data_IF_250603403907
#
_entry.id   IF_250603403907
#
_cell.length_a   1.000
_cell.length_b   1.000
_cell.length_c   1.000
_cell.angle_alpha   90.00
_cell.angle_beta   90.00
_cell.angle_gamma   90.00
#
_symmetry.space_group_name_H-M   'P 1'
#
loop_
_entity.id
_entity.type
_entity.pdbx_description
1 polymer ?
#
# COMPACT_ATOMS: atom_id res chain seq x y z
N UNK A 1 37.24 61.04 -39.62
CA UNK A 1 37.93 60.19 -38.61
C UNK A 1 37.44 58.93 -38.43
N UNK A 2 37.83 57.91 -39.41
CA UNK A 2 37.44 56.76 -39.35
C UNK A 2 38.14 55.48 -38.52
N UNK A 3 37.40 55.70 -37.39
CA UNK A 3 37.64 54.30 -36.31
C UNK A 3 37.36 53.09 -37.02
N UNK A 4 38.52 52.06 -37.29
CA UNK A 4 37.96 50.67 -38.14
C UNK A 4 37.97 50.40 -36.72
N UNK A 5 36.55 49.21 -36.24
CA UNK A 5 36.89 48.56 -35.46
C UNK A 5 37.56 47.25 -35.72
N UNK A 6 38.92 47.02 -34.84
CA UNK A 6 39.98 46.17 -35.06
C UNK A 6 38.90 44.88 -34.46
N UNK A 7 39.07 43.53 -34.67
CA UNK A 7 38.98 42.40 -34.16
C UNK A 7 39.51 42.48 -32.56
N UNK A 8 38.72 41.88 -31.28
CA UNK A 8 39.69 42.05 -30.02
C UNK A 8 40.48 40.65 -30.41
N UNK A 9 40.91 39.89 -30.84
CA UNK A 9 41.98 39.27 -31.39
C UNK A 9 43.03 39.30 -31.25
N UNK A 10 43.12 41.32 -31.28
CA UNK A 10 44.20 41.77 -31.42
C UNK A 10 44.62 42.34 -30.16
N UNK A 11 44.30 42.01 -28.97
CA UNK A 11 44.73 42.22 -27.71
C UNK A 11 45.57 41.37 -27.35
N UNK A 12 45.69 40.14 -27.77
CA UNK A 12 46.32 39.27 -27.35
C UNK A 12 47.69 39.03 -28.73
N UNK A 13 47.68 39.46 -29.58
CA UNK A 13 48.78 39.35 -30.94
C UNK A 13 49.13 40.52 -31.05
N UNK A 14 50.62 40.51 -31.57
CA UNK A 14 51.15 41.63 -32.44
C UNK A 14 51.56 41.38 -33.42
N UNK A 15 51.13 42.40 -34.27
CA UNK A 15 51.85 42.21 -36.14
C UNK A 15 53.74 42.37 -35.87
N UNK A 16 54.26 41.52 -36.91
CA UNK A 16 55.79 41.41 -37.10
C UNK A 16 55.71 41.49 -38.61
N UNK A 17 57.16 41.51 -39.42
CA UNK A 17 57.66 41.67 -40.80
C UNK A 17 56.69 42.37 -41.60
N UNK A 18 56.50 43.21 -41.41
CA UNK A 18 55.71 44.14 -42.22
C UNK A 18 54.45 43.44 -42.54
N UNK A 19 53.55 43.76 -41.31
CA UNK A 19 52.13 43.49 -41.05
C UNK A 19 51.76 42.00 -41.86
N UNK A 20 52.76 41.28 -42.38
CA UNK A 20 52.65 39.53 -43.25
C UNK A 20 52.53 38.55 -41.87
N UNK A 21 52.90 38.97 -40.55
CA UNK A 21 53.03 37.57 -39.29
C UNK A 21 52.09 38.54 -38.02
N UNK A 22 51.31 37.49 -37.53
CA UNK A 22 51.05 37.87 -36.09
C UNK A 22 51.71 37.01 -35.45
N UNK A 23 51.99 37.46 -34.15
CA UNK A 23 52.80 36.62 -32.91
C UNK A 23 51.74 36.96 -31.53
N UNK A 24 51.82 35.28 -31.01
CA UNK A 24 51.10 35.49 -29.96
C UNK A 24 51.63 36.28 -28.95
N UNK A 25 50.97 36.56 -28.28
CA UNK A 25 51.96 37.65 -26.89
C UNK A 25 52.12 36.60 -25.34
N UNK A 26 51.22 35.70 -25.54
CA UNK A 26 51.38 34.38 -24.36
C UNK A 26 52.06 33.35 -24.26
N UNK A 27 52.46 32.89 -25.65
CA UNK A 27 53.18 31.94 -26.25
C UNK A 27 54.21 31.74 -26.93
N UNK A 28 54.24 33.46 -27.68
CA UNK A 28 55.47 34.06 -29.09
C UNK A 28 54.98 32.73 -30.34
N UNK A 29 54.48 31.80 -30.01
CA UNK A 29 54.07 31.54 -31.95
C UNK A 29 53.65 32.05 -32.63
N UNK A 30 53.73 32.16 -34.02
CA UNK A 30 54.15 33.05 -35.14
C UNK A 30 52.98 32.56 -35.88
N UNK A 31 51.94 33.55 -36.51
CA UNK A 31 50.81 32.28 -37.44
C UNK A 31 51.07 33.66 -38.65
N UNK A 32 50.98 32.81 -40.46
CA UNK A 32 51.31 34.13 -40.99
C UNK A 32 49.84 34.50 -41.57
N UNK A 33 49.47 35.99 -41.36
CA UNK A 33 48.74 37.25 -41.80
C UNK A 33 48.64 38.11 -42.50
N UNK A 34 47.54 37.49 -43.56
CA UNK A 34 46.73 38.07 -44.63
C UNK A 34 45.72 39.06 -44.13
N UNK A 35 44.41 38.41 -43.98
CA UNK A 35 43.27 39.59 -44.36
C UNK A 35 42.52 38.82 -43.07
N UNK A 36 42.17 37.80 -42.84
CA UNK A 36 41.10 37.03 -41.40
C UNK A 36 42.10 36.65 -40.46
N UNK A 37 41.35 36.52 -39.06
CA UNK A 37 41.42 36.48 -37.76
C UNK A 37 41.29 35.01 -37.33
N UNK A 38 40.53 34.32 -38.00
CA UNK A 38 40.43 32.93 -37.97
C UNK A 38 41.32 32.06 -37.55
N UNK A 39 42.60 32.09 -37.53
CA UNK A 39 43.91 30.97 -37.29
C UNK A 39 44.31 32.07 -36.29
N UNK A 40 44.09 32.96 -35.82
CA UNK A 40 44.49 33.57 -34.30
C UNK A 40 43.14 33.30 -33.59
N UNK A 41 42.25 32.98 -33.61
CA UNK A 41 40.97 32.87 -32.45
C UNK A 41 40.91 31.61 -32.28
N UNK A 42 40.74 30.37 -33.09
CA UNK A 42 41.36 29.36 -33.05
C UNK A 42 42.47 28.74 -32.23
N UNK A 43 43.83 29.52 -32.68
CA UNK A 43 44.69 29.51 -31.40
C UNK A 43 44.22 29.51 -30.22
N UNK A 44 43.91 31.04 -29.62
CA UNK A 44 43.27 31.04 -28.53
C UNK A 44 42.32 30.77 -28.03
N UNK A 45 41.21 30.04 -28.84
CA UNK A 45 40.71 28.75 -28.03
C UNK A 45 40.86 28.06 -27.88
N UNK A 46 42.04 27.12 -28.55
CA UNK A 46 42.51 25.97 -27.77
C UNK A 46 43.47 26.08 -26.83
N UNK A 47 44.40 26.73 -27.09
CA UNK A 47 45.50 27.26 -25.96
C UNK A 47 45.92 28.02 -24.85
N UNK A 48 44.56 28.92 -24.84
CA UNK A 48 44.50 30.27 -24.40
C UNK A 48 43.29 30.40 -23.94
N UNK A 49 42.19 29.29 -23.67
CA UNK A 49 40.35 29.19 -23.40
C UNK A 49 40.66 30.14 -22.20
N UNK A 50 41.00 30.07 -20.98
CA UNK A 50 41.23 30.76 -20.36
C UNK A 50 40.85 32.13 -20.28
N UNK A 51 42.19 32.81 -21.03
CA UNK A 51 41.71 34.29 -21.92
C UNK A 51 40.53 34.83 -22.32
N UNK A 52 39.82 33.69 -23.38
CA UNK A 52 38.05 33.83 -23.46
C UNK A 52 36.99 33.83 -22.71
N UNK A 53 37.05 33.44 -21.24
CA UNK A 53 36.12 33.18 -20.29
C UNK A 53 35.95 34.32 -19.57
N UNK A 54 36.03 35.63 -20.51
CA UNK A 54 35.46 37.33 -19.72
C UNK A 54 33.87 37.38 -20.19
N UNK A 55 33.74 37.25 -20.55
CA UNK A 55 32.08 37.50 -21.30
C UNK A 55 30.74 36.47 -21.56
N UNK A 56 29.74 37.13 -20.73
CA UNK A 56 28.52 36.75 -20.47
C UNK A 56 28.28 35.43 -21.68
N UNK A 57 27.48 34.48 -21.20
CA UNK A 57 26.94 33.44 -22.08
C UNK A 57 26.07 34.13 -22.94
N UNK A 58 26.12 34.23 -24.34
CA UNK A 58 24.53 34.16 -24.79
C UNK A 58 23.78 32.98 -25.17
N UNK A 59 22.68 32.47 -25.13
CA UNK A 59 21.75 31.11 -25.49
C UNK A 59 22.33 30.64 -27.04
N UNK A 60 23.33 29.53 -26.71
CA UNK A 60 23.45 28.86 -28.34
C UNK A 60 22.10 27.91 -28.71
N UNK A 61 21.82 28.07 -29.51
CA UNK A 61 20.44 27.34 -30.24
C UNK A 61 21.01 25.87 -30.37
N UNK A 62 20.39 24.64 -29.80
CA UNK A 62 20.88 23.41 -30.21
C UNK A 62 20.49 22.75 -31.36
N UNK A 63 21.86 21.67 -31.36
CA UNK A 63 22.28 21.39 -32.96
C UNK A 63 21.15 20.69 -33.71
N UNK A 64 20.28 19.72 -34.71
CA UNK A 64 19.71 19.08 -35.32
C UNK A 64 19.86 17.95 -34.52
N UNK A 65 21.56 17.02 -34.31
CA UNK A 65 21.26 16.12 -33.75
C UNK A 65 20.65 16.19 -32.14
N UNK A 66 20.53 17.60 -31.56
CA UNK A 66 20.46 17.45 -30.36
C UNK A 66 19.01 17.30 -30.39
N UNK A 67 18.56 17.58 -31.64
CA UNK A 67 16.79 17.70 -31.61
C UNK A 67 16.54 16.29 -31.94
N UNK A 68 17.27 15.57 -33.07
CA UNK A 68 17.01 14.33 -33.22
C UNK A 68 17.36 13.02 -32.72
N UNK A 69 17.63 13.75 -31.15
CA UNK A 69 18.22 12.47 -30.75
C UNK A 69 17.29 12.63 -29.46
N UNK A 70 16.14 13.33 -28.77
CA UNK A 70 15.70 13.17 -27.88
C UNK A 70 14.03 12.35 -28.53
N UNK A 71 14.05 11.35 -28.33
CA UNK A 71 12.89 10.00 -28.36
C UNK A 71 12.07 11.26 -28.00
N UNK A 72 11.14 11.97 -28.59
CA UNK A 72 9.57 12.61 -27.74
C UNK A 72 8.68 11.42 -27.24
N UNK A 73 8.29 11.07 -26.76
CA UNK A 73 7.35 10.28 -26.05
C UNK A 73 5.34 11.35 -26.92
N UNK A 74 5.18 10.49 -28.11
CA UNK A 74 3.66 10.90 -28.64
C UNK A 74 2.50 11.62 -27.55
N UNK A 75 2.05 12.76 -27.01
CA UNK A 75 0.96 12.90 -26.26
C UNK A 75 0.12 11.95 -25.46
N UNK A 76 -0.56 11.11 -26.91
CA UNK A 76 -1.44 10.06 -26.51
C UNK A 76 -0.61 9.10 -26.63
N UNK A 77 0.29 8.53 -26.63
CA UNK A 77 1.41 7.58 -25.63
C UNK A 77 1.58 7.89 -24.37
N UNK A 78 1.89 9.50 -24.09
CA UNK A 78 2.13 9.61 -22.93
C UNK A 78 0.75 9.81 -21.97
N UNK A 79 -0.39 10.58 -22.36
CA UNK A 79 -1.64 10.53 -21.79
C UNK A 79 -1.89 8.75 -21.47
N UNK A 80 -1.93 7.91 -22.48
CA UNK A 80 -1.88 6.53 -21.99
C UNK A 80 -1.50 5.90 -20.95
N UNK A 81 0.25 6.39 -21.01
CA UNK A 81 1.18 5.98 -20.03
C UNK A 81 0.55 6.38 -18.69
N UNK A 82 0.00 7.67 -18.73
CA UNK A 82 -0.12 8.24 -18.05
C UNK A 82 -2.09 7.76 -16.44
N UNK A 83 -2.56 7.36 -17.32
CA UNK A 83 -3.80 7.19 -17.22
C UNK A 83 -3.84 5.83 -16.34
N UNK A 84 -2.03 4.64 -16.41
CA UNK A 84 -2.37 3.01 -16.15
C UNK A 84 -1.23 3.72 -15.32
N UNK A 85 -0.78 4.69 -14.92
CA UNK A 85 0.36 4.92 -13.98
C UNK A 85 -1.37 5.48 -12.78
N UNK A 86 -2.07 6.21 -12.74
CA UNK A 86 -3.15 6.62 -12.03
C UNK A 86 -4.13 5.18 -11.77
N UNK A 87 -4.19 4.34 -12.58
CA UNK A 87 -4.75 3.29 -12.55
C UNK A 87 -4.39 2.33 -11.21
N UNK A 88 -2.85 2.14 -11.60
CA UNK A 88 -2.43 1.27 -10.91
C UNK A 88 -2.35 1.72 -9.44
N UNK A 89 -2.11 3.28 -9.29
CA UNK A 89 -2.43 3.59 -7.71
C UNK A 89 -3.97 3.61 -7.07
N UNK A 90 -4.92 3.45 -7.99
CA UNK A 90 -6.32 3.04 -7.65
C UNK A 90 -6.39 2.22 -7.75
N UNK A 91 -6.29 1.10 -8.29
CA UNK A 91 -6.54 -0.49 -8.05
C UNK A 91 -5.54 -1.62 -7.52
N UNK A 92 -4.82 -1.49 -7.74
CA UNK A 92 -3.59 -1.69 -7.29
C UNK A 92 -3.01 -1.17 -5.09
N UNK A 93 -4.21 0.15 -4.88
CA UNK A 93 -3.64 0.77 -3.97
C UNK A 93 -2.55 1.00 -3.27
N UNK A 94 -1.52 1.58 -4.37
CA UNK A 94 -0.29 1.79 -4.38
C UNK A 94 -0.44 3.04 -3.58
N UNK A 95 0.83 3.58 -2.96
CA UNK A 95 0.92 5.11 -2.50
C UNK A 95 0.99 6.16 -4.10
N UNK A 96 0.87 7.16 -3.88
CA UNK A 96 1.34 8.01 -5.29
C UNK A 96 2.29 8.41 -5.49
N UNK A 97 3.02 8.78 -3.64
CA UNK A 97 5.05 8.81 -3.75
C UNK A 97 5.30 7.61 -4.50
N UNK A 98 4.80 6.68 -5.00
CA UNK A 98 5.49 5.61 -5.92
C UNK A 98 5.80 5.98 -7.46
N UNK A 99 5.13 7.77 -7.57
CA UNK A 99 5.71 7.66 -8.95
C UNK A 99 6.92 8.88 -8.90
N UNK A 100 7.48 9.15 -7.46
CA UNK A 100 8.81 9.60 -7.12
C UNK A 100 9.84 8.65 -6.78
N UNK A 101 9.78 7.01 -6.77
CA UNK A 101 10.71 6.20 -6.31
C UNK A 101 11.55 6.38 -7.34
N UNK A 102 12.78 6.18 -6.94
CA UNK A 102 14.49 6.49 -7.97
C UNK A 102 14.13 5.31 -8.72
N UNK A 103 13.74 3.98 -8.62
CA UNK A 103 13.48 2.64 -9.71
C UNK A 103 12.76 2.61 -10.31
N UNK A 104 11.69 3.13 -10.04
CA UNK A 104 10.30 3.40 -10.76
C UNK A 104 10.53 4.16 -11.88
N UNK A 105 10.97 5.67 -11.45
CA UNK A 105 11.49 6.60 -12.54
C UNK A 105 12.73 5.92 -13.63
N UNK A 106 13.53 4.95 -13.24
CA UNK A 106 14.35 4.71 -14.10
C UNK A 106 13.69 3.26 -15.47
N UNK A 107 12.49 2.37 -14.17
CA UNK A 107 12.07 1.90 -14.92
C UNK A 107 11.27 2.43 -15.92
N UNK A 108 10.38 3.21 -15.77
CA UNK A 108 9.80 3.95 -16.54
C UNK A 108 10.77 5.09 -17.79
N UNK A 109 11.63 5.09 -17.38
CA UNK A 109 12.27 5.61 -17.96
C UNK A 109 12.82 4.68 -19.32
N UNK A 110 13.32 3.23 -18.40
CA UNK A 110 14.06 2.42 -20.05
C UNK A 110 12.98 1.69 -20.76
N UNK A 111 11.35 1.89 -20.17
CA UNK A 111 10.29 1.72 -21.01
C UNK A 111 9.92 2.60 -22.29
N UNK A 112 10.21 4.05 -22.04
CA UNK A 112 9.66 4.82 -22.64
C UNK A 112 10.72 6.11 -22.14
N UNK A 113 11.63 6.64 -22.82
CA UNK A 113 12.68 7.45 -22.37
C UNK A 113 12.22 8.66 -22.68
N UNK A 114 11.30 8.50 -23.44
CA UNK A 114 10.76 10.29 -23.94
C UNK A 114 9.73 10.71 -23.13
N UNK A 115 8.81 9.83 -22.25
CA UNK A 115 8.16 9.81 -21.17
C UNK A 115 8.33 10.78 -20.21
N UNK A 116 8.28 11.94 -19.42
CA UNK A 116 7.97 12.21 -18.33
C UNK A 116 6.96 12.37 -17.30
N UNK A 117 7.41 11.51 -16.05
CA UNK A 117 6.29 11.51 -15.44
C UNK A 117 5.95 12.66 -14.84
N UNK A 118 4.45 12.66 -14.31
CA UNK A 118 3.60 13.65 -13.74
C UNK A 118 4.41 14.41 -12.75
N UNK A 119 4.18 15.11 -11.94
CA UNK A 119 4.44 15.56 -10.63
C UNK A 119 2.95 14.93 -9.77
N UNK A 120 3.84 14.85 -8.97
CA UNK A 120 2.84 14.14 -7.91
C UNK A 120 1.11 15.25 -7.51
N UNK A 121 1.35 16.28 -7.67
CA UNK A 121 0.57 17.24 -7.56
C UNK A 121 -0.80 17.22 -8.86
N UNK A 122 -0.16 16.73 -10.04
CA UNK A 122 -0.78 16.51 -11.15
C UNK A 122 -1.52 14.70 -10.99
N UNK A 123 -0.63 13.88 -10.68
CA UNK A 123 -1.53 12.89 -10.46
C UNK A 123 -2.22 12.72 -9.22
N UNK A 124 -2.30 13.55 -8.38
CA UNK A 124 -3.51 14.04 -7.25
C UNK A 124 -4.61 14.51 -8.06
N UNK A 125 -4.26 15.82 -8.70
CA UNK A 125 -5.74 16.16 -9.34
C UNK A 125 -6.44 15.40 -10.68
N UNK A 126 -5.63 14.31 -10.87
CA UNK A 126 -6.15 13.32 -11.99
C UNK A 126 -7.06 12.34 -11.19
N UNK A 127 -6.37 11.46 -10.15
CA UNK A 127 -7.24 10.90 -8.95
C UNK A 127 -8.33 11.44 -8.37
N UNK A 128 -8.19 12.54 -8.25
CA UNK A 128 -9.50 13.24 -7.72
C UNK A 128 -10.46 13.69 -8.87
N UNK A 129 -10.19 13.89 -10.11
CA UNK A 129 -10.73 13.85 -11.29
C UNK A 129 -11.33 12.17 -11.55
N UNK A 130 -11.05 11.24 -11.44
CA UNK A 130 -11.12 10.37 -11.19
C UNK A 130 -12.00 9.49 -10.67
N UNK A 131 -12.00 10.01 -9.22
CA UNK A 131 -12.88 10.01 -7.70
C UNK A 131 -14.03 10.49 -8.69
N UNK A 132 -14.30 11.93 -8.74
CA UNK A 132 -15.22 12.69 -8.75
C UNK A 132 -16.16 12.40 -10.15
N UNK A 133 -15.46 11.77 -10.88
CA UNK A 133 -16.40 10.66 -12.14
C UNK A 133 -17.29 9.61 -12.19
N UNK A 134 -16.34 8.82 -11.19
CA UNK A 134 -16.76 7.51 -10.26
C UNK A 134 -17.94 7.62 -9.91
N UNK A 135 -17.74 8.73 -8.80
CA UNK A 135 -18.97 8.67 -7.50
C UNK A 135 -20.14 9.45 -8.27
N UNK A 136 -20.13 10.25 -9.77
CA UNK A 136 -21.37 11.05 -10.11
C UNK A 136 -21.95 9.39 -10.98
N UNK A 137 -20.77 8.57 -11.46
CA UNK A 137 -21.46 7.47 -12.10
C UNK A 137 -22.11 6.21 -10.92
N UNK A 138 -22.03 6.15 -9.67
CA UNK A 138 -22.69 5.44 -8.81
C UNK A 138 -23.60 6.04 -8.27
N UNK A 139 -23.23 7.25 -8.12
CA UNK A 139 -25.33 8.28 -7.77
C UNK A 139 -25.81 7.76 -8.79
N UNK A 140 -25.70 8.04 -10.34
CA UNK A 140 -26.15 7.43 -11.40
C UNK A 140 -26.94 6.37 -11.04
N UNK A 141 -25.69 5.39 -10.87
CA UNK A 141 -26.77 3.51 -10.59
C UNK A 141 -27.37 3.48 -9.33
N UNK A 142 -26.93 4.19 -8.54
CA UNK A 142 -27.78 4.29 -7.16
C UNK A 142 -29.52 4.66 -7.21
N UNK A 143 -29.36 5.83 -8.07
CA UNK A 143 -30.65 6.92 -8.22
C UNK A 143 -32.16 6.57 -7.77
N UNK A 144 -32.18 4.70 -8.12
CA UNK A 144 -33.21 4.62 -8.16
C UNK A 144 -33.16 2.71 -7.07
N UNK A 145 -32.31 3.17 -6.70
CA UNK A 145 -32.07 1.61 -5.97
C UNK A 145 -32.27 1.63 -4.58
N UNK A 146 -32.99 0.98 -3.92
CA UNK A 146 -32.99 0.69 -2.75
C UNK A 146 -31.46 0.14 -2.01
N UNK A 147 -31.00 0.29 -1.02
CA UNK A 147 -29.99 -0.08 -0.38
C UNK A 147 -29.55 -0.48 1.37
N UNK A 148 -28.90 -1.57 1.02
CA UNK A 148 -28.76 -1.81 2.59
C UNK A 148 -27.13 -1.24 2.68
N UNK A 149 -26.70 -1.01 4.08
CA UNK A 149 -25.82 -0.44 4.59
C UNK A 149 -24.84 -1.35 5.15
N UNK A 150 -23.55 -1.42 5.46
CA UNK A 150 -22.62 -1.66 6.24
C UNK A 150 -22.17 -0.83 6.91
N UNK A 151 -21.81 -0.56 8.33
CA UNK A 151 -21.16 0.19 9.20
C UNK A 151 -19.70 -0.52 9.66
N UNK A 152 -18.54 -0.21 9.69
CA UNK A 152 -17.48 -0.21 10.51
C UNK A 152 -16.94 0.89 10.98
N UNK A 153 -16.15 0.46 12.49
CA UNK A 153 -15.77 1.63 13.16
C UNK A 153 -14.47 0.63 13.33
N UNK A 154 -13.42 1.07 12.88
CA UNK A 154 -11.81 0.99 12.74
C UNK A 154 -10.88 1.43 13.52
N UNK A 155 -9.72 0.57 13.82
CA UNK A 155 -8.93 1.78 14.28
C UNK A 155 -7.54 1.32 13.64
N UNK A 156 -6.80 2.42 12.98
CA UNK A 156 -5.64 2.45 11.87
C UNK A 156 -4.37 1.90 12.59
N UNK A 157 -3.24 1.56 12.01
CA UNK A 157 -2.41 1.49 12.66
C UNK A 157 -1.95 2.51 13.59
N UNK A 158 -1.58 3.77 12.92
CA UNK A 158 -1.32 4.61 13.58
C UNK A 158 -2.07 5.36 14.87
N UNK A 159 -3.28 4.66 15.02
CA UNK A 159 -3.89 4.65 16.20
C UNK A 159 -5.48 5.78 16.04
N UNK A 160 -4.52 6.08 15.36
CA UNK A 160 -6.25 6.74 14.44
C UNK A 160 -7.70 5.62 14.30
N UNK A 161 -8.88 6.34 14.72
CA UNK A 161 -10.29 5.93 14.40
C UNK A 161 -10.63 6.23 13.09
N UNK A 162 -11.44 5.92 12.67
CA UNK A 162 -12.01 5.65 11.06
C UNK A 162 -13.24 5.04 11.25
N UNK A 163 -14.22 5.81 10.45
CA UNK A 163 -15.52 5.17 10.29
C UNK A 163 -15.42 4.54 8.56
N UNK A 164 -16.26 3.05 8.31
CA UNK A 164 -16.40 3.02 6.82
C UNK A 164 -17.68 2.84 6.50
N UNK A 165 -18.39 3.54 5.73
CA UNK A 165 -20.21 3.16 5.29
C UNK A 165 -20.08 2.44 4.19
N UNK A 166 -20.68 1.41 3.67
CA UNK A 166 -20.90 0.52 2.38
C UNK A 166 -22.07 0.30 2.19
N UNK A 167 -22.53 0.69 0.77
CA UNK A 167 -23.27 0.17 -0.02
C UNK A 167 -23.51 -1.11 -0.21
N UNK A 168 -24.48 -1.94 -0.37
CA UNK A 168 -24.97 -3.15 -1.02
C UNK A 168 -26.45 -2.84 -1.56
N UNK A 169 -26.44 -3.28 -2.86
CA UNK A 169 -27.62 -3.09 -3.60
C UNK A 169 -27.50 -4.14 -4.65
N UNK A 170 -28.83 -4.20 -5.51
CA UNK A 170 -29.17 -5.05 -6.19
C UNK A 170 -29.67 -4.70 -7.87
N UNK A 171 -29.00 -4.66 -8.70
CA UNK A 171 -28.92 -4.04 -10.20
C UNK A 171 -29.85 -4.91 -10.80
N UNK A 172 -30.74 -4.74 -11.82
CA UNK A 172 -31.74 -5.25 -12.48
C UNK A 172 -31.45 -6.28 -12.97
N UNK A 173 -30.43 -6.79 -13.52
CA UNK A 173 -29.92 -7.91 -13.86
C UNK A 173 -30.15 -9.12 -12.50
N UNK A 174 -30.22 -8.91 -11.29
CA UNK A 174 -30.09 -9.61 -10.34
C UNK A 174 -28.66 -9.75 -9.61
N UNK A 175 -27.86 -8.85 -10.38
CA UNK A 175 -26.24 -9.10 -9.54
C UNK A 175 -25.80 -8.28 -8.21
N UNK A 176 -25.80 -8.66 -6.93
CA UNK A 176 -25.22 -8.15 -6.00
C UNK A 176 -24.23 -7.04 -6.16
N UNK A 177 -24.61 -6.10 -5.81
CA UNK A 177 -23.14 -4.49 -5.62
C UNK A 177 -23.32 -4.25 -4.56
N UNK A 178 -21.76 -3.94 -4.37
CA UNK A 178 -21.50 -3.27 -3.09
C UNK A 178 -20.52 -2.55 -3.59
N UNK A 179 -20.62 -0.96 -2.92
CA UNK A 179 -19.46 -0.11 -3.32
C UNK A 179 -19.19 0.79 -1.37
N UNK A 180 -17.98 1.32 -1.14
CA UNK A 180 -17.54 1.86 -0.44
C UNK A 180 -18.15 3.34 -0.68
N UNK A 181 -18.90 3.82 0.31
CA UNK A 181 -19.68 5.16 0.01
C UNK A 181 -18.73 6.47 0.97
N UNK A 182 -17.95 5.84 2.32
CA UNK A 182 -17.48 7.19 3.16
C UNK A 182 -16.10 5.89 3.46
N UNK A 183 -15.10 6.57 3.72
CA UNK A 183 -14.12 6.15 4.97
C UNK A 183 -13.70 7.01 5.54
N UNK A 184 -13.68 7.50 6.65
CA UNK A 184 -13.68 9.05 7.13
C UNK A 184 -12.78 8.87 8.58
N UNK A 185 -12.03 9.67 8.88
CA UNK A 185 -11.58 9.75 10.49
C UNK A 185 -12.61 10.46 11.02
N UNK A 186 -12.44 9.81 12.33
CA UNK A 186 -13.18 10.02 13.62
C UNK A 186 -12.65 10.58 14.56
N UNK A 187 -12.28 12.39 14.46
CA UNK A 187 -11.81 13.01 15.49
C UNK A 187 -12.63 13.34 16.89
N UNK A 188 -13.62 13.44 16.56
CA UNK A 188 -14.38 13.69 17.44
C UNK A 188 -14.87 12.19 18.42
N UNK A 189 -15.43 12.40 19.88
CA UNK A 189 -16.18 11.20 20.50
C UNK A 189 -16.76 10.57 19.45
N UNK A 190 -16.82 9.07 20.09
CA UNK A 190 -17.82 8.60 19.02
C UNK A 190 -18.64 8.00 19.79
N UNK A 191 -19.61 9.48 20.18
CA UNK A 191 -20.95 9.29 21.06
C UNK A 191 -21.82 8.94 19.67
N UNK A 192 -23.26 8.18 20.25
CA UNK A 192 -24.20 7.93 19.25
C UNK A 192 -24.81 9.23 18.48
N UNK A 193 -25.00 10.53 19.31
CA UNK A 193 -25.63 11.91 17.95
C UNK A 193 -24.62 11.51 16.77
N UNK A 194 -23.01 11.61 17.78
CA UNK A 194 -21.81 12.29 16.52
C UNK A 194 -21.70 11.16 15.02
N UNK A 195 -21.85 9.42 15.75
CA UNK A 195 -22.42 8.67 14.81
C UNK A 195 -23.40 8.97 13.52
N UNK A 196 -24.24 9.26 14.38
CA UNK A 196 -25.67 9.44 13.17
C UNK A 196 -25.75 10.58 12.33
N UNK A 197 -25.38 11.68 12.95
CA UNK A 197 -24.94 13.15 11.99
C UNK A 197 -24.12 12.25 10.92
N UNK A 198 -22.55 11.86 11.11
CA UNK A 198 -22.08 10.83 10.14
C UNK A 198 -22.67 10.60 9.21
N UNK A 199 -23.57 9.54 9.60
CA UNK A 199 -23.83 8.28 8.90
C UNK A 199 -25.45 8.92 8.08
N UNK A 200 -25.89 10.02 8.30
CA UNK A 200 -27.06 10.24 7.80
C UNK A 200 -26.59 11.54 7.25
N UNK A 201 -25.53 12.54 7.15
CA UNK A 201 -24.98 13.61 5.93
C UNK A 201 -24.44 12.59 4.84
N UNK A 202 -23.94 10.93 5.15
CA UNK A 202 -23.59 10.36 3.83
C UNK A 202 -25.02 9.82 3.09
N UNK A 203 -25.89 9.25 3.94
CA UNK A 203 -26.67 9.19 3.24
C UNK A 203 -27.48 10.52 2.46
N UNK A 204 -27.57 11.30 2.56
CA UNK A 204 -27.82 12.72 2.19
C UNK A 204 -27.13 13.19 1.05
N UNK A 205 -25.72 13.10 1.44
CA UNK A 205 -24.72 13.32 0.33
C UNK A 205 -24.58 12.75 -1.04
N UNK A 206 -25.19 11.50 -0.60
CA UNK A 206 -25.81 10.10 -1.79
C UNK A 206 -26.68 10.33 -2.56
N UNK A 207 -27.76 10.99 -2.03
CA UNK A 207 -29.24 10.93 -2.16
C UNK A 207 -29.95 9.65 -2.11
N UNK A 208 -29.78 8.87 -0.58
CA UNK A 208 -29.91 7.89 -0.45
C UNK A 208 -31.25 8.14 1.05
N UNK A 209 -31.55 8.98 0.86
CA UNK A 209 -32.45 9.49 2.32
C UNK A 209 -34.01 8.28 1.66
N UNK A 210 -34.60 7.96 2.47
CA UNK A 210 -35.90 7.32 2.43
C UNK A 210 -35.50 6.13 1.54
N UNK A 211 -34.27 5.95 1.31
CA UNK A 211 -33.69 4.37 0.39
C UNK A 211 -32.72 3.31 0.77
N UNK A 212 -32.60 3.33 2.51
CA UNK A 212 -32.23 2.89 3.10
C UNK A 212 -32.76 1.77 3.71
N UNK A 213 -32.47 0.73 3.52
CA UNK A 213 -33.57 -0.67 4.16
C UNK A 213 -33.06 -1.28 5.67
N UNK A 214 -31.53 -1.61 5.34
CA UNK A 214 -31.17 -1.85 6.87
C UNK A 214 -29.84 -1.10 6.68
N UNK A 215 -29.66 -0.96 8.28
CA UNK A 215 -27.75 -0.88 8.21
C UNK A 215 -27.35 -1.66 9.42
N UNK A 216 -26.68 -2.58 8.43
CA UNK A 216 -25.41 -3.72 9.70
C UNK A 216 -24.67 -3.17 10.16
N UNK A 217 -24.30 -3.54 11.68
CA UNK A 217 -23.20 -3.22 12.56
C UNK A 217 -22.89 -3.97 13.41
N UNK A 218 -21.46 -3.67 13.86
CA UNK A 218 -20.69 -4.30 14.69
C UNK A 218 -21.50 -4.43 16.45
N UNK A 219 -22.65 -4.15 16.79
CA UNK A 219 -23.64 -3.76 18.28
C UNK A 219 -22.64 -3.33 18.98
N UNK A 220 -21.55 -2.18 18.57
CA UNK A 220 -21.10 -1.18 19.69
C UNK A 220 -22.16 0.07 20.50
N UNK A 221 -22.20 -0.10 21.31
CA UNK A 221 -23.67 0.52 22.32
C UNK A 221 -23.79 1.89 21.39
N UNK A 222 -22.39 2.74 21.02
CA UNK A 222 -23.04 3.98 20.09
C UNK A 222 -23.60 3.94 18.84
N UNK A 223 -23.04 2.99 17.99
CA UNK A 223 -23.70 2.76 16.91
C UNK A 223 -25.32 1.80 16.46
N UNK A 224 -25.67 1.63 17.75
CA UNK A 224 -27.23 1.04 17.59
C UNK A 224 -27.45 2.18 18.17
N UNK A 225 -27.98 3.04 18.91
CA UNK A 225 -28.22 3.88 19.52
C UNK A 225 -28.47 4.95 17.99
N UNK A 226 -27.37 5.20 17.36
CA UNK A 226 -26.98 5.87 16.52
C UNK A 226 -28.00 6.04 14.94
N UNK A 227 -28.09 4.19 14.25
CA UNK A 227 -28.89 4.01 13.36
C UNK A 227 -29.86 3.57 13.65
N UNK A 228 -30.76 3.83 12.40
CA UNK A 228 -32.18 3.11 12.27
C UNK A 228 -32.90 3.35 10.80
N UNK A 229 -33.63 2.17 10.17
CA UNK A 229 -33.29 0.96 10.52
C UNK A 229 -31.87 -0.28 11.21
N UNK A 230 -31.82 -0.70 12.01
CA UNK A 230 -30.27 -1.24 12.14
C UNK A 230 -30.81 -2.83 12.46
N UNK A 231 -29.53 -3.75 11.82
CA UNK A 231 -29.36 -4.95 12.07
C UNK A 231 -27.89 -4.98 13.02
N UNK A 232 -28.33 -5.90 13.47
CA UNK A 232 -27.09 -6.73 14.40
C UNK A 232 -26.15 -7.41 13.36
N UNK A 233 -24.65 -7.57 13.35
CA UNK A 233 -23.70 -8.03 12.66
C UNK A 233 -23.92 -9.61 13.10
N UNK A 234 -23.88 -10.39 12.76
CA UNK A 234 -24.03 -11.70 12.86
C UNK A 234 -22.51 -12.47 13.18
N UNK A 235 -21.91 -11.83 12.32
CA UNK A 235 -20.53 -12.50 12.89
C UNK A 235 -19.95 -12.00 14.10
N UNK A 236 -20.06 -11.01 14.32
CA UNK A 236 -19.81 -9.98 15.62
C UNK A 236 -20.47 -10.68 16.84
N UNK A 237 -21.83 -10.71 16.49
CA UNK A 237 -22.56 -11.97 17.56
C UNK A 237 -22.33 -12.69 17.47
N UNK A 238 -21.94 -13.87 16.93
CA UNK A 238 -21.95 -15.38 17.32
C UNK A 238 -20.15 -15.53 17.60
N UNK A 239 -19.17 -14.50 17.33
CA UNK A 239 -18.20 -14.14 18.33
C UNK A 239 -18.49 -13.48 19.77
N UNK A 240 -19.01 -12.66 20.10
CA UNK A 240 -19.58 -12.30 21.35
C UNK A 240 -20.19 -14.10 21.96
N UNK A 241 -21.35 -14.67 21.11
CA UNK A 241 -21.27 -15.89 22.22
C UNK A 241 -20.64 -16.89 22.18
N UNK A 242 -19.40 -17.25 21.25
CA UNK A 242 -18.46 -18.22 21.75
C UNK A 242 -17.75 -17.93 22.74
N UNK A 243 -17.07 -16.37 23.04
CA UNK A 243 -15.99 -16.01 23.94
C UNK A 243 -16.96 -15.91 25.48
N UNK A 244 -18.55 -15.75 25.58
CA UNK A 244 -19.21 -16.45 26.52
C UNK A 244 -19.07 -17.59 27.19
N UNK A 245 -19.48 -18.57 25.70
CA UNK A 245 -19.14 -19.54 25.98
C UNK A 245 -17.72 -20.40 26.61
N UNK A 246 -16.43 -19.59 25.58
CA UNK A 246 -15.36 -20.08 26.46
C UNK A 246 -15.02 -19.68 27.83
N UNK A 247 -16.07 -18.92 28.30
CA UNK A 247 -15.88 -17.89 29.43
C UNK A 247 -16.85 -18.96 30.98
N UNK A 248 -17.81 -18.94 30.42
CA UNK A 248 -18.85 -20.47 31.08
C UNK A 248 -17.95 -21.46 31.26
N UNK A 249 -17.30 -22.42 30.22
CA UNK A 249 -16.66 -23.35 30.41
C UNK A 249 -15.48 -23.48 30.73
N UNK A 250 -14.97 -22.17 30.94
CA UNK A 250 -13.24 -22.30 31.78
C UNK A 250 -12.63 -22.38 30.89
N UNK A 251 -12.56 -22.13 29.26
CA UNK A 251 -11.81 -22.97 28.18
C UNK A 251 -10.74 -21.74 28.20
N UNK A 252 -10.78 -20.54 28.29
CA UNK A 252 -10.25 -19.21 28.73
C UNK A 252 -8.40 -19.95 29.58
N UNK A 253 -8.69 -20.72 30.10
CA UNK A 253 -7.11 -21.21 30.66
C UNK A 253 -6.84 -22.08 30.14
N UNK A 254 -7.18 -22.73 29.46
CA UNK A 254 -6.50 -23.78 27.68
C UNK A 254 -6.17 -22.79 26.91
N UNK A 255 -6.77 -21.95 26.52
CA UNK A 255 -6.53 -21.32 25.63
C UNK A 255 -5.27 -20.02 25.74
N UNK A 256 -5.06 -19.99 26.70
CA UNK A 256 -3.87 -19.22 27.71
C UNK A 256 -2.64 -20.19 27.21
N UNK A 257 -3.21 -21.10 27.68
CA UNK A 257 -1.95 -22.43 28.15
C UNK A 257 -1.13 -22.98 26.99
N UNK A 258 -2.22 -22.97 25.70
CA UNK A 258 -1.66 -23.10 24.49
C UNK A 258 -0.99 -22.20 24.02
N UNK A 259 -1.54 -20.94 24.37
CA UNK A 259 -0.73 -19.65 23.35
C UNK A 259 0.67 -19.58 24.11
N UNK A 260 0.50 -19.71 25.17
CA UNK A 260 2.02 -20.05 26.07
C UNK A 260 3.05 -20.90 25.36
N UNK A 261 2.13 -22.43 25.08
CA UNK A 261 3.30 -23.13 24.33
C UNK A 261 3.20 -22.70 22.76
N UNK A 262 2.48 -22.12 21.76
CA UNK A 262 2.88 -22.04 20.83
C UNK A 262 4.03 -20.72 20.75
N UNK A 263 4.15 -20.02 21.71
CA UNK A 263 4.85 -18.90 21.52
C UNK A 263 6.38 -19.31 22.12
N UNK A 264 6.00 -20.42 22.84
CA UNK A 264 7.77 -20.84 22.87
C UNK A 264 8.49 -21.22 21.83
N UNK A 265 7.63 -21.68 20.95
CA UNK A 265 8.07 -22.38 19.70
C UNK A 265 8.70 -21.42 18.69
N UNK A 266 7.32 -20.42 18.45
CA UNK A 266 7.58 -18.80 17.68
C UNK A 266 8.58 -18.11 18.28
N UNK A 267 9.12 -18.14 19.48
CA UNK A 267 10.69 -17.33 19.88
C UNK A 267 12.02 -18.38 19.83
N UNK A 268 11.85 -19.34 20.16
CA UNK A 268 12.73 -20.32 20.12
C UNK A 268 13.30 -20.90 18.57
N UNK A 269 14.03 -20.61 18.41
CA UNK A 269 14.82 -21.38 17.08
C UNK A 269 15.28 -22.57 16.98
N UNK A 270 15.92 -23.14 18.04
CA UNK A 270 16.09 -24.11 18.60
C UNK A 270 14.94 -25.08 18.55
N UNK A 271 13.58 -25.07 19.66
CA UNK A 271 12.51 -25.50 19.07
C UNK A 271 11.88 -25.26 18.02
N UNK A 272 11.85 -24.43 17.81
CA UNK A 272 11.08 -24.71 15.99
C UNK A 272 12.01 -25.71 15.37
N UNK A 273 13.36 -25.77 14.71
CA UNK A 273 13.76 -26.47 14.60
C UNK A 273 13.94 -28.34 14.50
N UNK A 274 13.86 -28.06 16.10
CA UNK A 274 13.69 -29.46 16.31
C UNK A 274 12.25 -29.55 15.96
N UNK A 275 11.02 -29.22 16.16
CA UNK A 275 10.19 -29.38 15.69
C UNK A 275 9.46 -29.91 14.03
N UNK A 276 10.24 -29.20 13.33
CA UNK A 276 10.41 -29.59 11.89
C UNK A 276 10.96 -30.67 11.64
N UNK A 277 11.80 -31.00 12.65
CA UNK A 277 12.73 -32.59 12.47
C UNK A 277 11.95 -33.65 13.21
N UNK A 278 11.07 -33.43 14.04
CA UNK A 278 10.20 -34.11 14.62
C UNK A 278 9.01 -34.60 13.76
N UNK A 279 8.79 -33.13 13.26
CA UNK A 279 7.62 -33.55 11.89
C UNK A 279 7.93 -34.42 11.07
N UNK A 280 9.26 -34.58 10.18
CA UNK A 280 9.85 -35.49 9.45
C UNK A 280 9.43 -36.63 10.01
N UNK A 281 10.31 -36.65 10.86
CA UNK A 281 10.87 -37.99 11.97
C UNK A 281 9.49 -38.98 11.70
N UNK A 282 8.32 -38.18 12.01
CA UNK A 282 7.00 -38.75 12.63
C UNK A 282 5.53 -38.68 11.63
N UNK A 283 6.76 -38.42 10.01
CA UNK A 283 5.35 -37.95 8.78
C UNK A 283 4.69 -37.22 9.21
N UNK A 284 4.61 -36.56 10.08
CA UNK A 284 3.59 -35.23 9.87
C UNK A 284 4.06 -34.21 9.30
N UNK A 285 2.67 -33.41 8.93
CA UNK A 285 3.20 -32.19 7.87
C UNK A 285 3.49 -31.27 8.64
N UNK A 286 4.55 -30.52 7.72
CA UNK A 286 5.48 -29.50 8.12
C UNK A 286 5.01 -28.01 8.56
N UNK A 287 4.38 -28.07 9.44
CA UNK A 287 2.66 -27.17 9.10
C UNK A 287 3.50 -26.48 10.53
N UNK A 288 3.80 -24.64 10.55
CA UNK A 288 3.81 -23.99 11.55
C UNK A 288 2.73 -23.63 12.42
N UNK A 289 3.13 -23.39 13.91
CA UNK A 289 2.44 -23.64 14.77
C UNK A 289 1.13 -22.16 14.73
N UNK A 290 0.21 -21.90 15.23
CA UNK A 290 -0.53 -20.86 14.52
C UNK A 290 -1.20 -20.33 16.16
N UNK A 291 -0.69 -19.00 15.98
CA UNK A 291 -1.24 -17.96 17.62
C UNK A 291 -2.47 -17.46 17.64
N UNK A 292 -3.32 -17.72 18.36
CA UNK A 292 -4.53 -17.42 18.48
C UNK A 292 -4.58 -15.89 18.70
N UNK A 293 -5.34 -15.17 18.15
CA UNK A 293 -5.54 -13.74 18.31
C UNK A 293 -6.93 -13.64 19.06
N UNK A 294 -6.83 -12.67 20.15
CA UNK A 294 -7.65 -12.29 20.71
C UNK A 294 -8.85 -11.81 20.63
N UNK A 295 -9.14 -11.07 19.49
CA UNK A 295 -9.92 -10.27 19.07
C UNK A 295 -10.72 -11.19 18.00
N UNK A 296 -10.55 -12.17 17.55
CA UNK A 296 -11.02 -13.21 16.59
C UNK A 296 -11.04 -14.30 17.02
N UNK A 297 -12.52 -15.26 17.66
CA UNK A 297 -12.06 -16.43 18.09
C UNK A 297 -11.91 -17.31 17.14
N UNK A 298 -12.06 -17.04 15.91
CA UNK A 298 -11.69 -18.51 14.91
C UNK A 298 -10.04 -18.70 14.62
N UNK A 299 -9.18 -17.78 15.09
CA UNK A 299 -8.15 -17.99 15.16
C UNK A 299 -7.66 -19.03 16.80
N UNK A 300 -8.78 -18.94 17.16
CA UNK A 300 -8.13 -20.44 18.85
C UNK A 300 -8.89 -21.75 18.01
N UNK A 301 -9.91 -21.85 17.14
CA UNK A 301 -10.20 -23.28 16.69
C UNK A 301 -9.06 -23.24 15.27
N UNK A 302 -8.37 -22.49 15.11
CA UNK A 302 -7.12 -22.64 13.93
C UNK A 302 -6.10 -23.64 15.17
N UNK A 303 -5.98 -22.37 16.15
CA UNK A 303 -4.53 -22.92 16.98
C UNK A 303 -4.88 -24.58 17.58
N UNK A 304 -5.93 -24.64 18.37
CA UNK A 304 -6.38 -25.86 18.83
C UNK A 304 -6.52 -26.96 17.76
N UNK A 305 -6.78 -27.04 16.32
CA UNK A 305 -6.80 -28.07 15.35
C UNK A 305 -4.84 -28.43 14.78
N UNK A 306 -3.98 -26.98 14.90
CA UNK A 306 -3.08 -27.18 14.66
C UNK A 306 -1.84 -28.01 15.79
N UNK A 307 -2.55 -27.42 17.15
CA UNK A 307 -1.93 -27.92 18.37
C UNK A 307 -2.13 -29.89 18.55
N UNK A 308 -3.56 -30.13 18.01
CA UNK A 308 -3.99 -31.55 18.20
C UNK A 308 -3.27 -32.58 16.88
N UNK A 309 -3.22 -31.40 15.62
CA UNK A 309 -2.28 -32.50 14.87
C UNK A 309 -0.66 -32.60 15.09
N UNK A 310 -0.40 -31.56 15.71
CA UNK A 310 1.06 -31.24 15.87
C UNK A 310 1.61 -32.17 17.24
N UNK A 311 0.77 -32.26 18.08
CA UNK A 311 0.95 -32.87 19.74
C UNK A 311 2.32 -34.05 19.77
N UNK A 312 1.94 -34.77 19.29
CA UNK A 312 3.19 -35.84 19.39
C UNK A 312 4.52 -35.26 19.03
N UNK A 313 4.95 -34.42 17.79
CA UNK A 313 6.01 -34.16 17.73
C UNK A 313 6.75 -32.92 18.48
N UNK A 314 5.83 -32.04 19.35
CA UNK A 314 5.75 -30.94 20.42
C UNK A 314 6.04 -31.95 21.37
N UNK A 315 5.47 -32.80 21.80
CA UNK A 315 5.81 -33.49 23.11
C UNK A 315 7.03 -33.47 23.48
N UNK A 316 7.90 -34.59 21.90
CA UNK A 316 8.88 -34.97 21.87
C UNK A 316 9.83 -34.16 21.96
N UNK A 317 9.68 -33.10 21.32
CA UNK A 317 11.02 -31.66 21.15
C UNK A 317 10.67 -31.40 23.02
N UNK A 318 9.44 -31.16 23.61
CA UNK A 318 9.20 -30.60 25.30
C UNK A 318 10.42 -31.83 26.31
N UNK A 319 10.18 -33.02 25.86
CA UNK A 319 11.09 -33.92 26.34
C UNK A 319 11.98 -33.91 25.62
N UNK A 320 12.89 -33.44 25.29
CA UNK A 320 14.38 -33.15 24.25
C UNK A 320 15.01 -32.52 25.55
N UNK A 321 15.67 -32.84 26.46
CA UNK A 321 16.83 -32.05 27.08
C UNK A 321 17.88 -31.27 26.47
N UNK A 322 18.13 -31.71 25.63
CA UNK A 322 19.13 -30.60 24.88
C UNK A 322 18.38 -29.36 23.93
N UNK A 323 17.16 -29.83 23.86
CA UNK A 323 16.44 -28.62 23.65
C UNK A 323 15.70 -27.58 24.10
N UNK A 324 14.77 -28.17 25.03
CA UNK A 324 14.01 -27.92 26.04
C UNK A 324 14.26 -27.92 27.44
N UNK A 325 14.95 -27.25 28.13
CA UNK A 325 15.20 -27.15 29.83
C UNK A 325 13.78 -28.02 30.55
N UNK A 326 14.55 -28.10 31.91
CA UNK A 326 13.48 -28.91 32.68
C UNK A 326 12.07 -28.00 33.33
N UNK A 327 12.75 -26.92 33.36
CA UNK A 327 11.71 -25.52 33.84
C UNK A 327 10.69 -25.36 32.91
N UNK A 328 11.02 -24.94 31.57
CA UNK A 328 10.21 -24.34 30.43
C UNK A 328 9.01 -26.13 30.34
N UNK A 329 9.82 -26.92 29.95
CA UNK A 329 8.94 -28.28 30.13
C UNK A 329 8.11 -28.35 30.86
N UNK A 330 8.13 -28.11 32.22
CA UNK A 330 7.33 -28.33 33.32
C UNK A 330 5.99 -27.20 33.11
N UNK A 331 6.78 -25.98 32.46
CA UNK A 331 5.42 -25.14 32.95
C UNK A 331 4.56 -24.56 31.23
N UNK A 332 5.02 -25.50 29.93
CA UNK A 332 4.65 -25.51 28.72
C UNK A 332 3.96 -26.90 28.52
N UNK A 333 4.28 -27.98 28.90
CA UNK A 333 3.39 -29.07 28.86
C UNK A 333 1.97 -29.16 29.28
N UNK A 334 1.19 -29.37 28.10
CA UNK A 334 -0.47 -29.18 28.44
C UNK A 334 -0.67 -30.30 28.67
N UNK A 335 -1.44 -30.70 30.38
CA UNK A 335 -2.27 -32.00 30.77
C UNK A 335 -2.86 -32.12 29.76
N UNK A 336 -3.21 -33.32 29.87
CA UNK A 336 -4.47 -34.66 29.50
C UNK A 336 -5.80 -33.73 28.80
N UNK A 337 -6.15 -33.54 29.97
CA UNK A 337 -7.63 -32.64 30.31
C UNK A 337 -7.71 -31.57 28.84
N UNK A 338 -6.23 -30.73 29.03
CA UNK A 338 -6.56 -29.90 28.22
C UNK A 338 -6.54 -30.44 26.69
N UNK A 339 -5.72 -31.55 26.81
CA UNK A 339 -5.29 -31.94 24.97
C UNK A 339 -7.13 -32.91 24.62
N UNK A 340 -7.71 -33.14 25.54
CA UNK A 340 -9.34 -34.14 25.27
C UNK A 340 -9.79 -32.46 25.01
N UNK A 341 -9.59 -31.76 25.88
CA UNK A 341 -10.91 -30.21 25.75
C UNK A 341 -10.53 -29.49 24.56
N UNK A 342 -9.35 -29.64 23.42
CA UNK A 342 -9.25 -29.22 22.38
C UNK A 342 -9.75 -30.06 21.25
N UNK A 343 -9.32 -31.64 21.68
CA UNK A 343 -9.80 -32.49 20.75
C UNK A 343 -11.31 -32.24 20.36
N UNK A 344 -12.45 -32.73 21.51
CA UNK A 344 -13.81 -32.59 21.64
C UNK A 344 -13.88 -30.97 21.43
N UNK A 345 -13.57 -30.00 21.56
CA UNK A 345 -14.28 -28.90 21.03
C UNK A 345 -13.90 -28.22 19.03
N UNK A 346 -12.76 -28.94 18.70
CA UNK A 346 -12.37 -28.94 17.32
C UNK A 346 -13.77 -28.90 16.26
N UNK A 347 -14.67 -29.99 16.32
CA UNK A 347 -15.70 -30.07 15.79
C UNK A 347 -16.56 -28.87 15.93
N UNK A 348 -17.12 -28.79 16.95
CA UNK A 348 -18.21 -27.48 17.26
C UNK A 348 -17.52 -26.21 16.62
N UNK A 349 -16.08 -25.92 17.22
CA UNK A 349 -15.43 -24.85 16.76
C UNK A 349 -15.73 -24.76 15.25
N UNK A 350 -15.18 -25.57 14.59
CA UNK A 350 -15.14 -25.42 12.96
C UNK A 350 -16.63 -25.43 12.01
N UNK A 351 -18.00 -26.13 12.92
CA UNK A 351 -18.79 -25.86 12.77
C UNK A 351 -19.37 -24.10 12.51
N UNK A 352 -19.10 -23.36 13.86
CA UNK A 352 -19.29 -22.58 14.00
C UNK A 352 -18.76 -21.23 13.26
N UNK A 353 -16.98 -22.06 12.96
CA UNK A 353 -15.92 -21.25 11.78
C UNK A 353 -16.79 -20.76 10.41
N UNK A 354 -17.20 -22.47 9.72
CA UNK A 354 -18.11 -22.36 8.68
C UNK A 354 -19.21 -21.39 8.37
N UNK A 355 -20.26 -20.85 10.07
CA UNK A 355 -20.78 -20.29 9.56
C UNK A 355 -20.94 -18.78 9.80
N UNK A 356 -18.97 -18.73 10.45
CA UNK A 356 -19.11 -17.10 10.57
C UNK A 356 -18.22 -16.65 8.96
N UNK A 357 -17.65 -17.81 8.43
CA UNK A 357 -17.04 -17.57 6.87
C UNK A 357 -18.24 -17.12 6.06
N UNK A 358 -19.14 -18.01 6.07
CA UNK A 358 -20.33 -17.76 5.06
C UNK A 358 -20.82 -16.65 5.61
N UNK A 359 -21.43 -16.04 6.42
CA UNK A 359 -22.16 -15.01 6.85
C UNK A 359 -21.04 -13.84 7.09
N UNK A 360 -19.11 -13.78 6.56
CA UNK A 360 -19.10 -12.74 6.00
C UNK A 360 -18.67 -12.89 4.88
N UNK A 361 -19.35 -13.37 3.79
CA UNK A 361 -18.90 -12.98 2.54
C UNK A 361 -19.25 -11.93 1.95
N UNK A 362 -18.64 -11.10 1.35
CA UNK A 362 -18.82 -9.69 0.73
C UNK A 362 -19.30 -9.91 -1.16
N UNK A 363 -19.70 -11.73 -1.71
CA UNK A 363 -19.87 -11.64 -3.06
C UNK A 363 -21.36 -12.42 -3.00
N UNK A 364 -21.70 -12.76 -2.16
CA UNK A 364 -23.25 -13.55 -1.89
C UNK A 364 -24.13 -13.23 -1.29
N UNK A 365 -25.14 -13.46 -1.41
CA UNK A 365 -25.99 -13.03 -0.39
C UNK A 365 -26.57 -14.15 0.97
N UNK A 366 -26.08 -13.08 2.20
CA UNK A 366 -25.97 -14.10 3.24
C UNK A 366 -26.83 -13.85 3.89
N UNK A 367 -27.59 -12.88 4.03
CA UNK A 367 -29.11 -12.52 4.73
C UNK A 367 -29.84 -13.90 5.03
N UNK A 368 -30.25 -14.62 3.90
CA UNK A 368 -31.03 -15.63 3.94
C UNK A 368 -30.57 -16.96 4.55
N UNK A 369 -29.38 -16.91 5.16
CA UNK A 369 -29.15 -17.66 5.98
C UNK A 369 -28.86 -17.81 7.14
N UNK A 370 -29.40 -16.77 7.60
CA UNK A 370 -29.76 -16.15 9.05
C UNK A 370 -31.52 -16.74 8.97
#
# INVERSE_FOLDING_TARGET
MRRSKRSGVWEHFKLINDDKDAQCKLCSTTFKFSSSTSSLRYHLQNLHAAVLQGGSPSPSQPTIAAVMGRRVCDDRKAEGITQRICGMIEKDMMPISTTDGEVFRELIHFMEPGYNIPSRATITTRLEARYKNKKTELKTQLAAANVALTTDCWMALTTESYITMTCHYIENDWQLKSAVLLTESLYERHTADNLADKLNQAVESWGLTGRVIACVHDNARNIVLANNPTLSCFAHTLNLAVNDGFAAAGVNRVIAAAGRLVKHFHHSTPATKALEAKQKQMQLPAHRLIQSCKTRWNSVCEMFGRLVEQRWAMCAVLSDRSVTKLTDARTLELRDDFWQLMEDMAPALEALKCATTVMSADTEVSISNT
#
